data_IF_389170578739
#
_entry.id   IF_389170578739
#
_cell.length_a   1.000
_cell.length_b   1.000
_cell.length_c   1.000
_cell.angle_alpha   90.00
_cell.angle_beta   90.00
_cell.angle_gamma   90.00
#
_symmetry.space_group_name_H-M   'P 1'
#
loop_
_entity.id
_entity.type
_entity.pdbx_description
1 polymer ?
#
# COMPACT_ATOMS: atom_id res chain seq x y z
N UNK A 1 42.46 -10.23 -93.46
CA UNK A 1 43.84 -10.21 -92.07
C UNK A 1 43.76 -10.91 -91.53
N UNK A 2 44.34 -12.11 -91.02
CA UNK A 2 44.20 -12.85 -89.96
C UNK A 2 43.24 -12.95 -88.52
N UNK A 3 42.23 -13.56 -88.25
CA UNK A 3 41.50 -14.14 -87.16
C UNK A 3 42.96 -15.16 -86.99
N UNK A 4 42.35 -14.89 -85.09
CA UNK A 4 43.06 -16.62 -84.14
C UNK A 4 42.31 -16.10 -82.93
N UNK A 5 41.26 -16.35 -82.75
CA UNK A 5 40.87 -18.39 -82.55
C UNK A 5 41.78 -18.83 -80.90
N UNK A 6 40.62 -19.35 -80.54
CA UNK A 6 41.14 -20.85 -79.06
C UNK A 6 40.95 -20.00 -77.81
N UNK A 7 40.35 -20.31 -76.71
CA UNK A 7 39.39 -21.90 -76.91
C UNK A 7 38.33 -21.79 -75.70
N UNK A 8 37.26 -22.14 -75.96
CA UNK A 8 36.44 -22.95 -74.77
C UNK A 8 37.15 -24.16 -74.44
N UNK A 9 36.66 -24.74 -73.10
CA UNK A 9 35.36 -25.54 -73.12
C UNK A 9 35.00 -25.38 -71.49
N UNK A 10 33.33 -26.01 -71.30
CA UNK A 10 32.19 -25.80 -70.08
C UNK A 10 33.08 -27.28 -68.94
N UNK A 11 32.99 -26.65 -67.79
CA UNK A 11 32.66 -28.30 -67.27
C UNK A 11 31.80 -27.05 -65.64
N UNK A 12 30.77 -27.90 -66.03
CA UNK A 12 29.99 -28.17 -64.47
C UNK A 12 30.44 -29.17 -63.49
N UNK A 13 30.19 -28.57 -62.23
CA UNK A 13 30.76 -29.43 -60.40
C UNK A 13 30.29 -28.39 -59.60
N UNK A 14 29.63 -28.77 -59.00
CA UNK A 14 28.81 -29.22 -57.43
C UNK A 14 29.98 -29.09 -56.65
N UNK A 15 28.87 -28.40 -55.55
CA UNK A 15 29.06 -28.75 -54.17
C UNK A 15 30.21 -27.72 -53.27
N UNK A 16 29.76 -27.34 -52.33
CA UNK A 16 30.00 -27.09 -50.57
C UNK A 16 31.14 -26.15 -50.24
N UNK A 17 30.70 -25.29 -49.99
CA UNK A 17 31.48 -24.44 -48.32
C UNK A 17 30.28 -24.31 -48.17
N UNK A 18 29.46 -24.78 -47.21
CA UNK A 18 28.69 -24.29 -46.36
C UNK A 18 28.97 -24.47 -44.95
N UNK A 19 29.94 -23.58 -44.88
CA UNK A 19 31.51 -23.88 -43.52
C UNK A 19 31.16 -22.36 -42.80
N UNK A 20 30.13 -22.26 -41.56
CA UNK A 20 29.86 -22.08 -40.48
C UNK A 20 29.99 -20.29 -40.00
N UNK A 21 28.55 -19.95 -39.84
CA UNK A 21 27.99 -18.61 -39.50
C UNK A 21 28.40 -18.93 -37.86
N UNK A 22 29.78 -18.67 -37.76
CA UNK A 22 30.32 -18.84 -36.26
C UNK A 22 28.97 -18.56 -35.07
N UNK A 23 28.14 -19.12 -34.40
CA UNK A 23 27.33 -18.77 -33.07
C UNK A 23 28.08 -17.23 -31.97
N UNK A 24 27.31 -16.39 -32.33
CA UNK A 24 27.74 -15.26 -31.25
C UNK A 24 28.71 -15.03 -31.05
N UNK A 25 29.55 -15.25 -30.87
CA UNK A 25 31.37 -14.72 -30.34
C UNK A 25 31.27 -14.10 -29.05
N UNK A 26 30.60 -14.26 -28.08
CA UNK A 26 30.97 -13.35 -26.83
C UNK A 26 32.16 -13.45 -26.20
N UNK A 27 32.34 -12.17 -26.61
CA UNK A 27 33.93 -11.85 -25.62
C UNK A 27 34.18 -12.38 -24.20
N UNK A 28 35.57 -12.57 -24.11
CA UNK A 28 35.43 -12.95 -22.41
C UNK A 28 35.08 -11.54 -21.58
N UNK A 29 35.61 -10.58 -22.17
CA UNK A 29 34.86 -9.12 -20.89
C UNK A 29 34.00 -8.91 -20.93
N UNK A 30 32.71 -9.66 -21.86
CA UNK A 30 31.21 -9.65 -21.46
C UNK A 30 30.78 -10.59 -21.18
N UNK A 31 31.24 -12.00 -21.06
CA UNK A 31 30.94 -13.24 -20.83
C UNK A 31 31.43 -12.70 -18.86
N UNK A 32 32.56 -11.96 -18.40
CA UNK A 32 33.06 -11.61 -17.23
C UNK A 32 31.79 -10.75 -16.44
N UNK A 33 32.07 -9.54 -17.04
CA UNK A 33 31.14 -8.61 -16.95
C UNK A 33 29.50 -9.06 -16.56
N UNK A 34 29.33 -10.02 -17.43
CA UNK A 34 27.76 -10.77 -16.89
C UNK A 34 27.67 -11.95 -15.76
N UNK A 35 28.90 -12.38 -15.34
CA UNK A 35 28.82 -13.14 -14.52
C UNK A 35 29.07 -11.98 -13.00
N UNK A 36 29.64 -11.27 -13.20
CA UNK A 36 30.03 -10.29 -12.00
C UNK A 36 28.39 -9.48 -11.49
N UNK A 37 27.89 -9.24 -12.69
CA UNK A 37 26.54 -8.58 -12.48
C UNK A 37 25.65 -9.84 -11.93
N UNK A 38 25.90 -10.87 -12.37
CA UNK A 38 24.97 -11.90 -11.75
C UNK A 38 24.95 -12.05 -10.48
N UNK A 39 26.35 -12.07 -9.79
CA UNK A 39 26.88 -12.03 -8.46
C UNK A 39 26.49 -11.25 -7.31
N UNK A 40 26.71 -10.19 -8.19
CA UNK A 40 26.09 -8.82 -7.50
C UNK A 40 24.42 -8.99 -7.56
N UNK A 41 23.92 -9.19 -8.24
CA UNK A 41 22.10 -8.84 -8.12
C UNK A 41 21.77 -10.36 -7.16
N UNK A 42 22.64 -11.58 -6.93
CA UNK A 42 22.53 -12.28 -6.05
C UNK A 42 22.84 -11.78 -4.56
N UNK A 43 24.14 -10.66 -4.29
CA UNK A 43 24.11 -10.76 -3.45
C UNK A 43 23.36 -9.20 -2.43
N UNK A 44 22.79 -8.65 -3.58
CA UNK A 44 21.87 -7.53 -3.27
C UNK A 44 20.48 -8.08 -2.96
N UNK A 45 20.24 -9.51 -3.81
CA UNK A 45 18.90 -9.86 -3.38
C UNK A 45 18.91 -10.52 -1.92
N UNK A 46 19.58 -11.40 -1.52
CA UNK A 46 20.24 -11.98 -0.25
C UNK A 46 20.39 -10.48 0.70
N UNK A 47 20.91 -9.73 0.56
CA UNK A 47 21.05 -8.22 1.65
C UNK A 47 19.72 -7.72 1.82
N UNK A 48 18.81 -7.88 0.63
CA UNK A 48 17.50 -7.27 1.07
C UNK A 48 17.00 -8.44 1.74
N UNK A 49 16.66 -9.58 1.82
CA UNK A 49 16.30 -10.73 1.85
C UNK A 49 16.63 -10.95 3.21
N UNK A 50 17.44 -10.42 3.64
CA UNK A 50 18.30 -10.34 5.25
C UNK A 50 17.57 -9.07 6.13
N UNK A 51 17.56 -8.19 5.42
CA UNK A 51 17.40 -7.16 5.76
C UNK A 51 15.56 -7.34 6.52
N UNK A 52 14.70 -7.76 5.65
CA UNK A 52 13.33 -7.92 5.46
C UNK A 52 13.14 -9.55 6.97
N UNK A 53 13.61 -10.18 6.74
CA UNK A 53 13.93 -11.54 7.71
C UNK A 53 14.13 -10.93 9.27
N UNK A 54 14.80 -9.65 9.52
CA UNK A 54 15.57 -8.99 10.86
C UNK A 54 14.13 -8.32 10.88
N UNK A 55 14.00 -7.47 9.67
CA UNK A 55 11.99 -6.88 10.46
C UNK A 55 10.86 -7.59 10.56
N UNK A 56 10.89 -8.88 10.44
CA UNK A 56 10.02 -9.94 11.08
C UNK A 56 10.14 -10.22 12.14
N UNK A 57 11.69 -10.22 12.61
CA UNK A 57 11.80 -10.30 14.10
C UNK A 57 11.63 -9.32 15.12
N UNK A 58 11.65 -7.91 14.92
CA UNK A 58 11.17 -6.74 15.55
C UNK A 58 9.53 -7.22 16.11
N UNK A 59 8.91 -7.83 15.56
CA UNK A 59 7.10 -8.15 15.68
C UNK A 59 7.76 -8.88 16.93
N UNK A 60 8.33 -9.94 17.44
CA UNK A 60 8.85 -10.82 18.42
C UNK A 60 9.35 -9.78 19.47
N UNK A 61 9.67 -8.78 19.74
CA UNK A 61 9.93 -7.85 20.58
C UNK A 61 8.62 -7.05 20.91
N UNK A 62 8.29 -7.48 22.42
CA UNK A 62 7.04 -7.07 22.65
C UNK A 62 7.07 -5.45 23.40
N UNK A 63 8.13 -5.17 23.93
CA UNK A 63 7.51 -3.35 23.78
C UNK A 63 8.09 -2.48 22.93
N UNK A 64 7.40 -1.94 23.03
CA UNK A 64 7.34 -0.46 22.07
C UNK A 64 8.54 0.24 21.64
N UNK A 65 8.81 0.44 22.49
CA UNK A 65 10.22 1.41 22.65
C UNK A 65 11.28 0.76 22.61
N UNK A 66 11.50 -0.85 22.78
CA UNK A 66 12.54 -1.36 22.74
C UNK A 66 12.52 -1.50 20.88
N UNK A 67 11.01 -1.90 20.30
CA UNK A 67 11.16 -2.46 18.88
C UNK A 67 11.64 -0.97 18.42
N UNK A 68 10.78 0.16 18.83
CA UNK A 68 11.38 1.25 18.13
C UNK A 68 12.91 1.74 17.82
N UNK A 69 13.59 1.58 19.08
CA UNK A 69 15.12 1.14 19.14
C UNK A 69 15.67 0.45 18.03
N UNK A 70 15.21 -0.67 17.67
CA UNK A 70 15.10 -1.86 17.18
C UNK A 70 15.46 -1.44 15.69
N UNK A 71 13.90 -0.62 15.24
CA UNK A 71 13.92 -0.19 13.70
C UNK A 71 14.48 0.80 13.69
N UNK A 72 15.28 1.91 14.57
CA UNK A 72 16.11 2.95 14.38
C UNK A 72 17.32 2.31 13.72
N UNK A 73 18.11 1.50 14.45
CA UNK A 73 19.41 0.79 14.05
C UNK A 73 18.72 0.29 12.45
N UNK A 74 17.70 -0.44 12.18
CA UNK A 74 17.19 -1.22 10.89
C UNK A 74 17.47 -0.02 9.96
N UNK A 75 17.12 0.98 10.30
CA UNK A 75 16.58 2.35 9.77
C UNK A 75 18.37 2.55 8.76
N UNK A 76 19.53 2.57 9.78
CA UNK A 76 20.87 2.47 9.06
C UNK A 76 21.20 1.89 7.91
N UNK A 77 20.94 0.64 8.12
CA UNK A 77 20.91 -0.42 6.70
C UNK A 77 20.61 0.14 5.68
N UNK A 78 19.41 0.77 5.58
CA UNK A 78 19.27 1.76 4.33
C UNK A 78 20.12 2.49 3.58
N UNK A 79 21.04 3.02 4.33
CA UNK A 79 22.26 3.81 3.65
C UNK A 79 23.19 2.89 2.89
N UNK A 80 22.97 1.67 2.56
CA UNK A 80 23.40 0.28 1.40
C UNK A 80 22.88 0.69 0.34
N UNK A 81 22.37 0.97 -0.74
CA UNK A 81 22.65 0.94 -2.41
C UNK A 81 21.76 -0.22 -2.19
N UNK A 82 22.28 -1.63 -2.60
CA UNK A 82 21.93 -2.87 -2.51
C UNK A 82 20.39 -3.47 -1.76
N UNK A 83 20.48 -2.62 -0.45
CA UNK A 83 19.47 -2.92 0.14
C UNK A 83 17.80 -1.67 0.35
N UNK A 84 18.50 -1.03 -0.30
CA UNK A 84 17.58 0.33 -0.76
C UNK A 84 16.79 -0.17 -1.97
N UNK A 85 15.16 -0.20 -1.47
CA UNK A 85 14.37 -0.35 -2.54
C UNK A 85 13.05 -0.08 -1.85
N UNK A 86 11.68 0.09 -2.74
CA UNK A 86 10.75 -0.34 -2.49
C UNK A 86 10.17 -0.55 -1.38
N UNK A 87 10.37 -2.04 -1.85
CA UNK A 87 10.23 -2.84 -0.63
C UNK A 87 10.27 -2.82 0.89
N UNK A 88 11.64 -2.70 0.95
CA UNK A 88 12.91 -2.22 2.23
C UNK A 88 11.87 -1.60 2.80
N UNK A 89 11.63 -0.29 2.05
CA UNK A 89 10.96 1.23 2.87
C UNK A 89 9.81 0.90 3.03
N UNK A 90 9.07 0.53 1.96
CA UNK A 90 7.51 0.29 2.15
C UNK A 90 7.82 -1.25 3.57
N UNK A 91 8.11 -1.87 3.68
CA UNK A 91 7.95 -2.67 4.81
C UNK A 91 9.00 -2.23 6.45
N UNK A 92 9.36 -0.92 6.50
CA UNK A 92 10.19 -0.78 7.78
C UNK A 92 9.24 0.19 7.77
N UNK A 93 8.75 1.18 7.39
CA UNK A 93 7.02 2.19 7.23
C UNK A 93 6.04 1.31 7.71
N UNK A 94 5.79 -0.16 7.31
CA UNK A 94 4.84 -0.71 8.10
C UNK A 94 5.29 -0.91 9.46
N UNK A 95 6.31 -1.75 9.77
CA UNK A 95 6.99 -2.03 11.03
C UNK A 95 6.84 -0.58 12.06
N UNK A 96 7.52 0.47 11.63
CA UNK A 96 6.89 2.00 12.28
C UNK A 96 5.53 2.22 12.68
N UNK A 97 4.56 1.70 11.65
CA UNK A 97 3.03 2.08 11.45
C UNK A 97 2.58 0.90 12.51
N UNK A 98 3.01 -0.07 12.56
CA UNK A 98 2.46 -1.54 14.12
C UNK A 98 3.14 -0.61 15.16
N UNK A 99 3.68 -0.22 15.55
CA UNK A 99 4.88 0.60 16.73
C UNK A 99 4.11 1.83 16.85
N UNK A 100 3.47 2.39 16.01
CA UNK A 100 3.07 4.11 15.88
C UNK A 100 4.05 5.13 15.84
N UNK A 101 5.02 4.22 15.35
CA UNK A 101 6.18 5.67 15.30
C UNK A 101 5.64 6.32 14.15
N UNK A 102 4.92 7.43 13.96
CA UNK A 102 4.66 7.98 12.75
C UNK A 102 5.79 9.16 12.67
N UNK A 103 6.34 9.36 13.66
CA UNK A 103 7.46 10.56 13.29
C UNK A 103 8.58 9.65 12.47
N UNK A 104 8.99 8.33 12.75
CA UNK A 104 9.67 7.54 12.02
C UNK A 104 9.68 7.44 10.72
N UNK A 105 8.68 7.45 10.18
CA UNK A 105 7.76 7.28 9.29
C UNK A 105 8.05 8.47 8.14
N UNK A 106 7.49 9.55 8.78
CA UNK A 106 7.52 10.85 8.39
C UNK A 106 8.96 11.57 7.50
N UNK A 107 9.71 10.97 9.07
CA UNK A 107 11.03 11.47 8.82
C UNK A 107 12.24 10.71 8.09
N UNK A 108 11.67 9.64 7.72
CA UNK A 108 12.60 8.44 6.92
C UNK A 108 11.92 8.77 4.98
N UNK A 109 10.93 9.52 4.57
CA UNK A 109 10.89 9.73 4.08
C UNK A 109 11.44 11.42 3.25
N UNK A 110 11.11 12.33 4.37
CA UNK A 110 12.07 13.36 4.57
C UNK A 110 13.38 13.39 4.36
N UNK A 111 14.08 12.06 4.59
CA UNK A 111 15.15 11.85 4.55
C UNK A 111 15.92 11.25 3.05
N UNK A 112 14.78 10.44 2.08
CA UNK A 112 15.07 9.84 0.99
C UNK A 112 14.64 10.97 0.69
N UNK A 113 13.80 12.02 0.50
CA UNK A 113 13.57 13.19 -0.56
C UNK A 113 14.93 14.37 -0.95
N UNK A 114 15.53 14.04 0.16
CA UNK A 114 17.17 14.81 0.65
C UNK A 114 18.18 13.99 -0.81
N UNK A 115 18.09 12.59 -1.03
CA UNK A 115 18.86 11.81 -2.24
C UNK A 115 18.15 12.15 -3.40
N UNK A 116 19.38 12.89 -4.01
CA UNK A 116 19.10 13.18 -5.68
C UNK A 116 18.80 12.61 -6.32
N UNK A 117 17.35 12.21 -7.33
CA UNK A 117 17.54 11.06 -8.14
C UNK A 117 16.41 9.98 -7.36
N UNK A 118 15.82 10.34 -6.48
CA UNK A 118 14.99 9.39 -5.24
C UNK A 118 13.75 8.85 -5.82
N UNK A 119 13.44 8.00 -6.84
CA UNK A 119 11.97 7.87 -7.51
C UNK A 119 11.41 6.62 -6.34
N UNK A 120 11.92 6.43 -5.31
CA UNK A 120 11.56 5.57 -4.95
C UNK A 120 10.33 6.15 -3.60
N UNK A 121 10.35 7.33 -3.15
CA UNK A 121 8.91 8.04 -2.73
C UNK A 121 8.25 8.79 -3.68
N UNK A 122 8.77 8.45 -4.89
CA UNK A 122 7.36 8.70 -5.69
C UNK A 122 6.56 7.58 -5.87
N UNK A 123 6.84 6.45 -5.54
CA UNK A 123 5.89 4.98 -5.58
C UNK A 123 4.64 5.47 -4.59
N UNK A 124 3.44 5.05 -5.27
CA UNK A 124 1.86 5.18 -4.78
C UNK A 124 1.89 4.59 -3.16
N UNK A 125 2.79 3.34 -2.66
CA UNK A 125 2.69 2.70 -1.95
C UNK A 125 3.48 3.63 -0.62
N UNK A 126 4.83 4.20 -0.91
CA UNK A 126 4.98 5.17 0.07
C UNK A 126 4.88 6.22 0.50
N UNK A 127 4.21 6.76 -0.78
CA UNK A 127 3.34 7.73 -0.79
C UNK A 127 2.22 8.31 0.30
N UNK A 128 1.34 6.56 -0.01
CA UNK A 128 0.37 6.42 1.05
C UNK A 128 0.94 6.34 2.60
N UNK A 129 1.70 5.40 2.37
CA UNK A 129 2.11 5.49 4.48
C UNK A 129 2.71 6.97 5.08
N UNK A 130 3.37 7.78 4.06
CA UNK A 130 3.75 9.30 4.13
C UNK A 130 2.85 9.68 4.87
N UNK A 131 1.56 9.89 3.61
CA UNK A 131 0.25 10.83 4.17
C UNK A 131 -0.33 10.14 5.15
N UNK A 132 -0.51 8.81 5.38
CA UNK A 132 -1.11 8.14 6.63
C UNK A 132 -0.64 8.54 7.99
N UNK A 133 1.02 8.59 8.00
CA UNK A 133 1.32 8.68 9.04
C UNK A 133 1.19 10.38 9.33
N UNK A 134 1.23 11.77 8.44
CA UNK A 134 1.13 12.78 8.58
C UNK A 134 -0.53 13.17 9.25
N UNK A 135 -1.53 12.40 8.63
CA UNK A 135 -2.75 11.99 9.46
C UNK A 135 -2.77 11.51 10.60
N UNK A 136 -1.88 10.92 11.28
CA UNK A 136 -1.83 10.04 12.70
C UNK A 136 -1.57 11.24 13.45
N UNK A 137 0.29 11.60 12.83
CA UNK A 137 0.75 12.60 13.73
C UNK A 137 -0.12 13.57 14.10
N UNK A 138 -0.86 14.13 13.01
CA UNK A 138 -1.65 15.18 13.43
C UNK A 138 -1.57 17.18 13.92
N UNK A 139 -0.06 16.97 13.42
CA UNK A 139 0.73 18.31 13.89
C UNK A 139 0.03 19.39 13.61
N UNK A 140 0.69 20.65 13.60
CA UNK A 140 0.05 21.80 12.56
C UNK A 140 0.80 21.41 11.42
N UNK A 141 -0.07 21.88 10.39
CA UNK A 141 -0.20 21.35 8.69
C UNK A 141 0.28 20.43 8.28
N UNK A 142 0.05 19.13 9.47
CA UNK A 142 -0.05 17.84 8.74
C UNK A 142 -1.18 17.47 8.17
N UNK A 143 -2.14 17.53 8.53
CA UNK A 143 -3.82 17.38 7.69
C UNK A 143 -3.62 17.64 6.26
N UNK A 144 -3.52 18.80 6.01
CA UNK A 144 -3.06 19.91 5.09
C UNK A 144 -2.11 19.27 4.18
N UNK A 145 -0.83 18.90 4.40
CA UNK A 145 -0.14 17.87 3.80
C UNK A 145 -0.25 16.51 3.39
N UNK A 146 -0.68 16.27 4.58
CA UNK A 146 -1.80 14.26 3.84
C UNK A 146 -2.86 14.80 3.07
N UNK A 147 -3.51 15.18 2.81
CA UNK A 147 -4.53 15.63 2.25
C UNK A 147 -4.00 16.08 0.90
N UNK A 148 -3.11 17.00 0.48
CA UNK A 148 -2.40 17.39 -0.55
C UNK A 148 -2.05 15.71 -1.02
N UNK A 149 -0.61 15.42 -0.25
CA UNK A 149 -0.18 13.94 -1.28
C UNK A 149 -1.52 12.96 -1.10
N UNK A 150 -2.52 13.11 -1.01
CA UNK A 150 -3.79 11.57 -1.42
C UNK A 150 -4.06 12.55 -2.43
N UNK A 151 -4.72 13.81 -2.48
CA UNK A 151 -5.21 14.06 -3.65
C UNK A 151 -4.57 13.73 -4.73
N UNK A 152 -3.04 14.15 -5.16
CA UNK A 152 -2.03 14.18 -5.73
C UNK A 152 -1.98 12.26 -6.39
N UNK A 153 -2.00 11.78 -5.19
CA UNK A 153 -1.85 10.23 -5.74
C UNK A 153 -2.95 10.00 -6.48
N UNK A 154 -4.33 10.20 -6.35
CA UNK A 154 -5.85 9.89 -6.78
C UNK A 154 -5.35 10.94 -8.46
N UNK A 155 -5.17 12.05 -8.34
CA UNK A 155 -5.16 12.72 -9.91
C UNK A 155 -3.70 11.94 -10.49
N UNK A 156 -2.78 11.80 -9.89
CA UNK A 156 -1.33 11.77 -10.50
C UNK A 156 -1.65 9.65 -11.70
N UNK A 157 -2.54 9.07 -10.39
CA UNK A 157 -2.58 7.72 -10.70
C UNK A 157 -3.64 7.71 -11.99
N UNK A 158 -3.11 7.61 -13.35
CA UNK A 158 -3.87 7.21 -15.10
C UNK A 158 -4.80 6.06 -14.65
N UNK A 159 -4.41 5.07 -14.44
CA UNK A 159 -5.11 3.46 -14.28
C UNK A 159 -5.82 3.54 -12.97
N UNK A 160 -7.02 4.17 -13.02
CA UNK A 160 -8.15 3.99 -11.90
C UNK A 160 -7.92 2.64 -11.80
N UNK A 161 -7.84 1.46 -11.58
CA UNK A 161 -8.24 0.43 -11.49
C UNK A 161 -6.96 -0.14 -10.48
N UNK A 162 -5.98 0.63 -10.99
CA UNK A 162 -4.54 0.68 -9.80
C UNK A 162 -4.82 1.48 -8.99
N UNK A 163 -5.41 2.27 -8.50
CA UNK A 163 -5.64 3.09 -7.34
C UNK A 163 -5.90 2.08 -5.97
N UNK A 164 -5.75 1.83 -5.15
CA UNK A 164 -5.91 1.27 -3.73
C UNK A 164 -7.51 1.84 -3.16
N UNK A 165 -8.29 1.57 -2.77
CA UNK A 165 -9.65 1.73 -2.09
C UNK A 165 -9.24 2.64 -0.67
N UNK A 166 -8.06 1.93 -0.29
CA UNK A 166 -7.21 2.68 1.08
C UNK A 166 -7.07 4.20 0.77
N UNK A 167 -6.81 4.38 -0.27
CA UNK A 167 -5.96 5.98 -0.44
C UNK A 167 -7.35 7.07 -0.64
N UNK A 168 -8.60 5.97 -1.18
CA UNK A 168 -9.76 6.97 -1.30
C UNK A 168 -10.47 7.02 0.35
N UNK A 169 -10.60 6.17 0.67
CA UNK A 169 -10.66 6.14 2.39
C UNK A 169 -9.81 7.03 3.29
N UNK A 170 -8.35 7.00 3.00
CA UNK A 170 -7.62 7.96 3.67
C UNK A 170 -8.21 9.26 3.72
N UNK A 171 -8.74 9.92 2.43
CA UNK A 171 -9.45 11.11 1.71
C UNK A 171 -10.27 11.43 2.65
N UNK A 172 -11.41 10.42 2.52
CA UNK A 172 -12.52 10.72 3.58
C UNK A 172 -12.06 10.42 5.12
N UNK A 173 -11.30 9.89 5.44
CA UNK A 173 -10.57 9.98 6.93
C UNK A 173 -10.34 11.41 7.45
N UNK A 174 -9.61 11.88 6.64
CA UNK A 174 -8.78 13.47 6.55
C UNK A 174 -9.92 14.41 6.81
N UNK A 175 -10.98 14.40 6.26
CA UNK A 175 -12.42 15.10 5.69
C UNK A 175 -13.24 14.92 7.37
N UNK A 176 -13.10 13.75 7.15
CA UNK A 176 -14.05 13.43 8.79
C UNK A 176 -13.71 14.00 9.94
N UNK A 177 -11.90 13.64 9.98
CA UNK A 177 -11.07 13.96 11.06
C UNK A 177 -11.34 15.50 11.36
N UNK A 178 -11.42 16.28 10.09
CA UNK A 178 -11.87 17.87 10.40
C UNK A 178 -12.71 18.52 10.69
N UNK A 179 -14.05 17.58 10.12
CA UNK A 179 -15.53 17.66 10.31
C UNK A 179 -15.60 17.22 12.51
N UNK A 180 -14.98 16.14 12.72
CA UNK A 180 -14.97 15.68 14.02
C UNK A 180 -14.31 17.16 15.16
N UNK A 181 -13.03 17.79 14.58
CA UNK A 181 -11.93 18.23 15.16
C UNK A 181 -12.30 20.05 14.91
N UNK A 182 -14.10 20.19 14.48
CA UNK A 182 -14.42 21.43 14.16
C UNK A 182 -15.77 21.09 15.04
N UNK A 183 -15.96 20.36 15.90
CA UNK A 183 -16.74 20.07 16.69
C UNK A 183 -17.85 19.92 16.33
N UNK A 184 -18.11 19.33 15.11
CA UNK A 184 -18.92 18.52 14.52
C UNK A 184 -20.13 19.80 13.62
N UNK A 185 -19.30 21.01 13.12
CA UNK A 185 -19.94 22.34 12.61
C UNK A 185 -19.91 21.91 10.69
N UNK A 186 -18.37 21.81 10.97
CA UNK A 186 -17.55 21.79 9.50
C UNK A 186 -18.38 21.12 8.44
N UNK A 187 -19.84 21.64 8.18
CA UNK A 187 -20.32 20.78 6.73
C UNK A 187 -19.89 20.43 5.83
N UNK A 188 -18.78 21.26 5.23
CA UNK A 188 -18.19 21.50 3.63
C UNK A 188 -16.94 19.73 4.30
N UNK A 189 -16.63 20.01 4.77
CA UNK A 189 -15.48 18.58 5.71
C UNK A 189 -16.39 17.40 5.22
N UNK A 190 -17.63 17.65 6.08
CA UNK A 190 -18.67 16.54 6.19
C UNK A 190 -19.17 15.68 4.84
N UNK A 191 -19.58 16.65 3.88
CA UNK A 191 -19.82 16.62 2.78
C UNK A 191 -18.72 15.92 1.60
N UNK A 192 -17.24 16.40 1.75
CA UNK A 192 -16.37 15.93 1.38
C UNK A 192 -16.41 14.60 1.83
N UNK A 193 -16.38 14.49 2.90
CA UNK A 193 -15.96 12.86 3.86
C UNK A 193 -17.16 12.07 2.95
N UNK A 194 -18.17 12.44 3.41
CA UNK A 194 -19.49 11.46 2.67
C UNK A 194 -19.27 11.06 0.87
N UNK A 195 -18.66 12.03 0.20
CA UNK A 195 -18.28 11.57 -1.35
C UNK A 195 -17.06 11.32 -1.48
N UNK A 196 -16.08 11.33 -0.94
CA UNK A 196 -14.87 10.01 -1.12
C UNK A 196 -15.07 9.03 -0.23
N UNK A 197 -15.82 8.51 1.02
CA UNK A 197 -16.30 7.69 1.34
C UNK A 197 -17.34 6.18 0.02
N UNK A 198 -18.15 7.12 -0.13
CA UNK A 198 -19.27 6.83 -1.25
C UNK A 198 -18.39 6.26 -2.57
N UNK A 199 -17.02 7.22 -2.98
CA UNK A 199 -16.47 6.79 -3.68
C UNK A 199 -15.99 5.36 -3.85
N UNK A 200 -15.23 5.21 -2.35
CA UNK A 200 -14.44 4.17 -2.15
C UNK A 200 -15.41 3.10 -1.96
N UNK A 201 -16.48 2.93 -1.75
CA UNK A 201 -17.07 1.64 -1.75
C UNK A 201 -17.79 1.31 -2.65
N UNK A 202 -18.42 2.06 -3.74
CA UNK A 202 -18.58 1.78 -5.20
C UNK A 202 -17.31 1.48 -6.03
N UNK A 203 -16.27 1.57 -5.63
CA UNK A 203 -15.07 0.85 -5.76
C UNK A 203 -14.68 0.00 -5.72
N UNK A 204 -14.95 -0.50 -4.50
CA UNK A 204 -14.77 -1.33 -3.86
C UNK A 204 -15.97 -1.55 -1.84
N UNK A 205 -16.80 -2.73 -2.07
CA UNK A 205 -17.86 -2.61 -1.22
C UNK A 205 -16.77 -3.42 0.57
N UNK A 206 -16.47 -2.27 1.07
CA UNK A 206 -15.44 -2.94 2.34
C UNK A 206 -16.15 -2.04 3.51
N UNK A 207 -15.79 -2.91 4.30
CA UNK A 207 -16.68 -3.04 6.04
C UNK A 207 -16.34 -1.76 6.24
N UNK A 208 -15.24 -1.11 6.26
CA UNK A 208 -14.84 -0.09 6.92
C UNK A 208 -15.18 1.30 5.64
N UNK A 209 -15.15 1.41 4.29
CA UNK A 209 -15.51 2.13 3.83
C UNK A 209 -17.61 2.62 4.09
N UNK A 210 -18.14 0.84 4.23
CA UNK A 210 -19.46 1.20 4.12
C UNK A 210 -19.94 1.54 5.45
N UNK A 211 -19.43 1.57 6.47
CA UNK A 211 -19.51 1.57 8.29
C UNK A 211 -19.67 3.35 8.09
N UNK A 212 -18.34 3.76 7.89
CA UNK A 212 -18.08 5.06 7.96
C UNK A 212 -18.96 6.23 6.52
N UNK A 213 -19.07 5.56 5.74
CA UNK A 213 -20.14 6.11 5.14
C UNK A 213 -21.60 6.65 5.17
N UNK A 214 -21.99 5.11 6.37
CA UNK A 214 -23.20 5.52 6.69
C UNK A 214 -23.58 6.26 7.95
N UNK A 215 -22.04 6.25 8.87
CA UNK A 215 -21.87 6.99 10.14
C UNK A 215 -22.41 8.24 9.60
N UNK A 216 -21.76 8.59 9.02
CA UNK A 216 -21.49 10.44 7.77
C UNK A 216 -22.74 10.82 7.27
N UNK A 217 -23.49 10.10 7.03
CA UNK A 217 -25.11 9.96 6.08
C UNK A 217 -25.42 10.59 7.35
N UNK A 218 -25.81 9.30 8.32
CA UNK A 218 -26.50 9.78 9.31
C UNK A 218 -26.15 11.11 10.20
N UNK A 219 -25.17 11.26 10.38
CA UNK A 219 -24.18 12.92 10.66
C UNK A 219 -24.93 13.76 10.06
N UNK A 220 -25.15 13.69 8.79
CA UNK A 220 -25.89 14.86 7.41
C UNK A 220 -27.56 14.30 8.16
N UNK A 221 -27.87 14.07 8.64
CA UNK A 221 -29.21 13.93 9.38
C UNK A 221 -30.07 12.44 8.43
N UNK A 222 -29.48 12.36 7.36
CA UNK A 222 -30.52 10.96 7.01
C UNK A 222 -30.70 9.54 7.49
N UNK A 223 -31.53 8.63 7.59
CA UNK A 223 -32.41 7.82 8.21
C UNK A 223 -32.16 6.38 7.27
N UNK A 224 -32.13 5.20 7.95
CA UNK A 224 -32.29 3.90 6.94
C UNK A 224 -33.52 4.23 6.60
N UNK A 225 -34.48 4.63 7.15
CA UNK A 225 -36.06 4.63 6.29
C UNK A 225 -36.28 5.19 5.12
N UNK A 226 -35.65 5.82 5.00
CA UNK A 226 -35.94 7.12 3.81
C UNK A 226 -34.38 7.14 3.01
N UNK A 227 -33.32 6.35 3.11
CA UNK A 227 -32.02 6.27 2.39
C UNK A 227 -31.64 5.16 1.57
N UNK A 228 -32.32 4.93 0.37
CA UNK A 228 -32.00 3.69 -0.58
C UNK A 228 -30.38 3.33 -0.47
N UNK A 229 -29.71 4.56 -0.39
CA UNK A 229 -28.46 3.91 -0.56
C UNK A 229 -27.36 3.19 1.25
N UNK A 230 -28.20 3.95 1.99
CA UNK A 230 -28.42 3.67 3.42
C UNK A 230 -28.83 2.26 3.76
N UNK A 231 -30.04 1.50 3.12
CA UNK A 231 -30.54 0.49 2.73
C UNK A 231 -29.16 -0.56 1.97
N UNK A 232 -28.89 -0.07 0.82
CA UNK A 232 -28.12 -1.10 0.25
C UNK A 232 -26.69 -1.36 0.83
N UNK A 233 -26.44 -0.13 1.82
CA UNK A 233 -25.13 -0.41 2.54
C UNK A 233 -25.10 -1.48 3.51
N UNK A 234 -26.28 -1.49 4.02
CA UNK A 234 -26.49 -2.15 5.40
C UNK A 234 -26.85 -3.78 5.13
N UNK A 235 -27.53 -4.23 4.18
CA UNK A 235 -27.59 -5.32 3.14
C UNK A 235 -26.17 -5.94 2.91
N UNK A 236 -25.42 -5.31 2.28
CA UNK A 236 -23.55 -5.66 2.01
C UNK A 236 -22.84 -5.75 3.26
N UNK A 237 -23.04 -4.66 4.15
CA UNK A 237 -22.24 -5.10 5.67
C UNK A 237 -22.87 -6.29 6.39
N UNK A 238 -24.45 -6.65 6.26
CA UNK A 238 -24.80 -7.55 6.79
C UNK A 238 -24.36 -9.00 6.25
N UNK A 239 -24.27 -9.16 4.97
CA UNK A 239 -23.72 -9.83 4.13
C UNK A 239 -22.05 -10.30 4.56
N UNK A 240 -21.48 -9.37 4.61
CA UNK A 240 -19.85 -9.24 5.23
C UNK A 240 -19.73 -10.15 6.67
N UNK A 241 -20.72 -9.72 7.64
CA UNK A 241 -20.45 -10.08 8.99
C UNK A 241 -21.05 -11.51 9.14
N UNK A 242 -21.96 -12.39 8.09
CA UNK A 242 -22.71 -12.89 7.42
C UNK A 242 -21.32 -14.48 7.36
N UNK A 243 -20.65 -13.61 6.58
CA UNK A 243 -19.28 -14.69 6.12
C UNK A 243 -18.08 -14.38 7.54
N UNK A 244 -18.15 -13.91 8.31
CA UNK A 244 -17.36 -14.06 9.41
C UNK A 244 -17.68 -14.51 10.64
N UNK A 245 -19.10 -15.44 10.91
CA UNK A 245 -19.81 -16.09 11.15
C UNK A 245 -20.19 -15.42 12.93
N UNK A 246 -20.53 -16.64 13.89
CA UNK A 246 -21.41 -16.22 14.42
C UNK A 246 -20.47 -15.32 15.49
N UNK A 247 -20.83 -14.18 16.74
CA UNK A 247 -20.31 -13.51 17.10
C UNK A 247 -19.21 -13.76 18.27
N UNK A 248 -19.69 -15.26 19.09
CA UNK A 248 -19.65 -16.06 19.94
C UNK A 248 -17.82 -16.44 19.47
N UNK A 249 -18.28 -16.83 18.00
CA UNK A 249 -16.78 -17.49 17.20
C UNK A 249 -15.45 -16.65 16.79
N UNK A 250 -16.05 -15.72 16.72
CA UNK A 250 -15.05 -14.73 16.22
C UNK A 250 -13.45 -14.32 17.42
N UNK A 251 -12.43 -14.70 17.08
CA UNK A 251 -11.37 -14.05 18.02
C UNK A 251 -10.38 -13.07 17.66
N UNK A 252 -10.76 -12.53 16.30
CA UNK A 252 -10.25 -11.42 15.36
C UNK A 252 -10.38 -10.33 16.30
N UNK A 253 -10.06 -9.41 16.75
CA UNK A 253 -10.33 -8.21 17.38
C UNK A 253 -11.13 -6.94 16.80
N UNK A 254 -10.42 -7.09 15.34
CA UNK A 254 -11.23 -5.90 14.09
C UNK A 254 -12.36 -6.89 13.45
N UNK A 255 -12.28 -8.17 13.63
CA UNK A 255 -13.70 -8.62 13.21
C UNK A 255 -14.86 -8.22 14.35
N UNK A 256 -14.93 -8.36 15.37
CA UNK A 256 -15.70 -8.31 16.64
C UNK A 256 -15.79 -6.46 16.41
N UNK A 257 -15.07 -5.50 16.24
CA UNK A 257 -15.53 -4.21 15.97
C UNK A 257 -15.84 -4.03 14.81
N UNK A 258 -16.01 -4.63 13.96
CA UNK A 258 -16.96 -4.66 12.69
C UNK A 258 -18.13 -4.88 12.99
N UNK A 259 -18.47 -5.55 14.53
CA UNK A 259 -19.85 -6.77 14.39
C UNK A 259 -20.52 -5.42 15.43
N UNK A 260 -19.54 -4.68 16.12
CA UNK A 260 -20.20 -3.93 17.13
C UNK A 260 -20.51 -2.83 16.19
N UNK A 261 -19.98 -2.37 15.44
CA UNK A 261 -20.35 -0.98 14.85
C UNK A 261 -21.56 -0.99 13.76
N UNK A 262 -21.75 -1.78 13.15
CA UNK A 262 -22.41 -2.46 12.70
C UNK A 262 -23.88 -2.40 13.52
N UNK A 263 -23.66 -3.39 14.49
CA UNK A 263 -24.67 -3.53 15.10
C UNK A 263 -25.14 -2.09 15.87
N UNK A 264 -24.88 -1.46 16.30
CA UNK A 264 -24.75 0.23 16.33
C UNK A 264 -25.54 0.70 15.29
N UNK A 265 -25.04 0.42 14.08
CA UNK A 265 -25.85 1.33 13.11
C UNK A 265 -27.25 0.78 12.42
N UNK A 266 -27.17 -0.79 13.27
CA UNK A 266 -28.91 -1.16 12.82
C UNK A 266 -29.43 -0.85 14.66
N UNK A 267 -29.04 -0.49 15.27
CA UNK A 267 -29.78 0.10 16.79
C UNK A 267 -29.89 -1.26 17.15
N UNK A 268 -29.01 -2.13 17.11
CA UNK A 268 -29.40 -3.32 17.43
C UNK A 268 -28.39 -3.18 18.84
N UNK A 269 -28.27 -2.74 19.80
CA UNK A 269 -28.21 -2.19 20.87
C UNK A 269 -27.81 -3.80 22.08
N UNK A 270 -28.77 -4.38 21.94
CA UNK A 270 -28.71 -5.96 22.90
C UNK A 270 -27.06 -6.36 22.39
N UNK A 271 -26.98 -6.86 20.58
CA UNK A 271 -25.82 -7.46 19.86
C UNK A 271 -24.71 -6.51 20.41
N UNK A 272 -24.82 -5.04 19.98
CA UNK A 272 -23.61 -4.11 20.21
C UNK A 272 -23.03 -4.51 21.76
N UNK A 273 -24.26 -4.64 22.80
CA UNK A 273 -23.12 -4.31 24.12
C UNK A 273 -22.76 -6.01 23.98
N UNK A 274 -22.87 -7.14 23.68
CA UNK A 274 -22.46 -8.57 23.56
C UNK A 274 -21.16 -7.96 22.50
N UNK A 275 -21.19 -7.78 21.54
CA UNK A 275 -19.91 -7.16 20.85
C UNK A 275 -18.80 -6.04 21.42
N UNK A 276 -19.52 -5.19 22.18
CA UNK A 276 -18.67 -4.53 23.29
C UNK A 276 -17.60 -5.62 24.36
N UNK A 277 -18.71 -6.17 24.71
CA UNK A 277 -18.09 -7.15 25.90
C UNK A 277 -16.85 -8.16 25.67
N UNK A 278 -17.02 -8.50 24.35
CA UNK A 278 -16.46 -9.28 23.61
C UNK A 278 -14.76 -9.04 23.28
N UNK A 279 -14.83 -7.63 22.76
CA UNK A 279 -13.25 -6.62 22.20
C UNK A 279 -13.01 -6.04 24.03
N UNK A 280 -13.45 -5.91 25.09
CA UNK A 280 -12.62 -5.69 26.23
C UNK A 280 -12.26 -7.35 26.33
N UNK A 281 -12.38 -8.41 26.30
CA UNK A 281 -12.14 -9.57 26.84
C UNK A 281 -10.75 -10.27 25.61
N UNK A 282 -10.84 -9.66 24.52
CA UNK A 282 -9.73 -9.38 23.59
C UNK A 282 -8.50 -8.90 23.73
N UNK A 283 -8.57 -7.93 24.29
CA UNK A 283 -7.55 -6.94 24.39
C UNK A 283 -7.06 -6.23 23.66
N UNK A 284 -7.66 -5.22 23.27
CA UNK A 284 -7.79 -4.62 22.06
C UNK A 284 -6.33 -3.33 21.94
N UNK A 285 -5.82 -3.45 20.75
CA UNK A 285 -4.20 -2.73 20.93
C UNK A 285 -5.13 -0.97 20.94
N UNK A 286 -4.22 -0.20 21.11
CA UNK A 286 -4.75 1.13 21.55
C UNK A 286 -4.93 1.44 20.42
N UNK A 287 -4.54 1.45 19.25
CA UNK A 287 -3.95 2.29 17.73
C UNK A 287 -5.60 2.21 17.00
#
# INVERSE_FOLDING_TARGET
MKRSCKLRPNKREVDDDSKFKSPNKVTFKSRLKSSLKSVQIEASAHSREKFLSDLRKAREITDVNETNDFLDKMRCRLDNPDVLSVDTVHQLMISYRDNQNYNGMISLVEDLSRIEDCTLIDTQVIRYQYAFALARRNKEGDRERSLATVLNIIESTADKEALSPDVICLAGRIYKDKFIASNYEDRESLNNAVSWYRKAFEMSPLEHSGINLTTLLRASGEHFENNAEMQQIAVVLNSLLGRKGALHQLTDYWDVATYFEVSVLAENYQKACEAALKMAMLKPPVW
#
